data_IF_918541273307
#
_entry.id   IF_918541273307
#
_cell.length_a   1.000
_cell.length_b   1.000
_cell.length_c   1.000
_cell.angle_alpha   90.00
_cell.angle_beta   90.00
_cell.angle_gamma   90.00
#
_symmetry.space_group_name_H-M   'P 1'
#
loop_
_entity.id
_entity.type
_entity.pdbx_description
1 polymer ?
#
# COMPACT_ATOMS: atom_id res chain seq x y z
N UNK A 1 36.77 15.87 21.68
CA UNK A 1 35.43 15.69 21.50
C UNK A 1 34.49 17.29 21.19
N UNK A 2 34.58 18.19 21.74
CA UNK A 2 34.40 19.23 21.81
C UNK A 2 33.99 20.36 20.44
N UNK A 3 35.22 20.29 19.97
CA UNK A 3 35.45 20.92 18.85
C UNK A 3 34.79 21.04 17.53
N UNK A 4 34.36 19.60 16.98
CA UNK A 4 33.67 19.82 15.53
C UNK A 4 32.60 18.51 15.44
N UNK A 5 31.68 18.37 16.30
CA UNK A 5 30.82 17.28 15.97
C UNK A 5 30.11 16.66 15.01
N UNK A 6 30.39 17.72 13.88
CA UNK A 6 30.23 17.72 11.99
C UNK A 6 31.77 16.10 12.01
N UNK A 7 32.55 16.30 12.34
CA UNK A 7 33.66 15.34 12.02
C UNK A 7 33.58 14.71 12.93
N UNK A 8 33.17 13.82 13.75
CA UNK A 8 32.92 13.27 14.70
C UNK A 8 32.06 11.93 14.27
N UNK A 9 30.56 13.06 13.57
CA UNK A 9 29.19 12.11 12.83
C UNK A 9 30.01 11.62 11.45
N UNK A 10 30.96 12.24 11.17
CA UNK A 10 31.75 11.62 10.08
C UNK A 10 32.19 10.25 9.81
N UNK A 11 33.38 10.66 11.22
CA UNK A 11 34.60 9.46 11.61
C UNK A 11 33.56 8.11 11.95
N UNK A 12 32.44 8.34 13.17
CA UNK A 12 31.62 7.14 13.61
C UNK A 12 30.86 6.23 12.75
N UNK A 13 30.66 7.67 11.80
CA UNK A 13 29.76 6.99 10.11
C UNK A 13 30.50 6.07 9.27
N UNK A 14 31.84 6.04 9.30
CA UNK A 14 32.92 5.59 8.64
C UNK A 14 33.21 4.32 9.72
N UNK A 15 33.16 4.75 10.73
CA UNK A 15 33.62 3.60 12.11
C UNK A 15 32.67 2.49 11.85
N UNK A 16 31.46 2.71 11.72
CA UNK A 16 30.06 1.64 11.98
C UNK A 16 29.73 1.57 13.37
N UNK A 17 30.17 2.78 14.28
CA UNK A 17 29.79 2.94 15.77
C UNK A 17 28.83 3.39 15.35
N UNK A 18 27.34 3.06 15.60
CA UNK A 18 26.32 3.45 15.43
C UNK A 18 25.58 4.34 17.07
N UNK A 19 25.51 3.50 17.93
CA UNK A 19 25.57 3.76 19.53
C UNK A 19 26.36 5.17 19.77
N UNK A 20 27.70 5.36 19.45
CA UNK A 20 28.69 6.46 19.74
C UNK A 20 27.67 7.58 19.15
N UNK A 21 27.46 7.57 17.47
CA UNK A 21 26.69 8.66 16.83
C UNK A 21 25.87 8.62 17.09
N UNK A 22 24.82 7.91 18.01
CA UNK A 22 23.24 8.90 18.22
C UNK A 22 23.85 9.49 19.31
N UNK A 23 24.38 8.92 20.65
CA UNK A 23 24.89 9.97 21.57
C UNK A 23 25.37 11.43 21.50
N UNK A 24 26.24 11.00 20.06
CA UNK A 24 26.88 12.46 19.88
C UNK A 24 25.76 13.66 19.40
N UNK A 25 25.21 12.97 18.56
CA UNK A 25 24.31 13.84 17.68
C UNK A 25 22.75 14.59 18.38
N UNK A 26 22.55 13.49 19.54
CA UNK A 26 21.97 13.51 21.18
C UNK A 26 22.14 15.03 21.63
N UNK A 27 23.34 14.73 22.04
CA UNK A 27 24.23 15.06 23.02
C UNK A 27 24.44 17.14 22.19
N UNK A 28 24.70 16.95 20.66
CA UNK A 28 25.15 18.38 20.04
C UNK A 28 23.70 18.72 19.11
N UNK A 29 22.37 18.05 19.62
CA UNK A 29 21.52 18.14 19.12
C UNK A 29 21.18 18.92 17.19
N UNK A 30 22.34 17.52 16.44
CA UNK A 30 22.32 17.46 15.20
C UNK A 30 21.84 16.73 14.63
N UNK A 31 20.36 16.95 14.95
CA UNK A 31 19.18 16.03 14.29
C UNK A 31 19.01 15.68 12.93
N UNK A 32 19.91 16.60 12.15
CA UNK A 32 19.82 16.75 10.75
C UNK A 32 20.87 15.36 9.93
N UNK A 33 22.07 15.60 10.61
CA UNK A 33 23.08 14.53 10.45
C UNK A 33 22.66 13.05 10.70
N UNK A 34 21.69 13.22 12.16
CA UNK A 34 21.47 12.12 12.32
C UNK A 34 20.66 11.11 11.93
N UNK A 35 19.67 12.51 11.00
CA UNK A 35 18.20 12.00 9.78
C UNK A 35 19.14 11.20 8.55
N UNK A 36 20.15 12.08 8.35
CA UNK A 36 20.79 11.50 6.70
C UNK A 36 21.78 9.93 7.50
N UNK A 37 22.24 10.06 8.03
CA UNK A 37 22.78 8.93 8.69
C UNK A 37 21.76 7.75 9.00
N UNK A 38 20.95 7.71 9.34
CA UNK A 38 20.11 7.00 9.69
C UNK A 38 19.43 6.35 7.94
N UNK A 39 19.19 7.41 7.49
CA UNK A 39 18.49 6.84 5.92
C UNK A 39 19.70 6.23 4.92
N UNK A 40 21.11 6.79 5.22
CA UNK A 40 22.24 6.14 4.28
C UNK A 40 22.60 4.97 4.70
N UNK A 41 22.47 4.88 6.44
CA UNK A 41 22.64 3.26 6.85
C UNK A 41 21.63 2.26 6.52
N UNK A 42 20.43 2.79 5.89
CA UNK A 42 19.16 1.56 5.76
C UNK A 42 18.89 0.54 6.71
N UNK A 43 19.56 0.87 8.28
CA UNK A 43 19.66 -0.24 8.99
C UNK A 43 17.99 -0.76 9.65
N UNK A 44 17.28 -1.40 10.13
CA UNK A 44 16.61 -1.83 10.68
C UNK A 44 16.16 -1.13 12.06
N UNK A 45 17.39 -2.29 12.58
CA UNK A 45 17.66 -1.91 14.18
C UNK A 45 17.70 -0.63 14.33
N UNK A 46 18.17 0.20 13.92
CA UNK A 46 18.43 1.38 14.08
C UNK A 46 17.61 2.32 14.32
N UNK A 47 16.81 2.47 13.14
CA UNK A 47 15.09 2.53 13.29
C UNK A 47 14.26 2.71 13.84
N UNK A 48 14.56 1.02 14.68
CA UNK A 48 13.62 0.67 16.05
C UNK A 48 14.42 1.33 17.08
N UNK A 49 15.81 1.42 17.25
CA UNK A 49 15.54 2.18 18.35
C UNK A 49 15.67 3.58 18.27
N UNK A 50 15.97 3.99 17.73
CA UNK A 50 15.93 5.63 17.13
C UNK A 50 14.06 6.34 17.27
N UNK A 51 12.93 5.55 16.69
CA UNK A 51 12.09 5.43 16.72
C UNK A 51 11.17 4.64 17.99
N UNK A 52 12.28 4.31 19.05
CA UNK A 52 11.47 3.82 20.56
C UNK A 52 10.43 5.51 20.84
N UNK A 53 9.27 4.86 21.96
CA UNK A 53 8.80 5.32 22.61
C UNK A 53 9.24 6.33 23.58
N UNK A 54 10.10 6.01 24.26
CA UNK A 54 10.85 6.40 25.51
C UNK A 54 11.53 7.19 25.17
N UNK A 55 12.12 7.58 23.87
CA UNK A 55 13.36 8.58 23.12
C UNK A 55 12.83 9.68 23.39
N UNK A 56 12.92 10.77 23.89
CA UNK A 56 12.86 12.00 23.49
C UNK A 56 12.70 13.29 22.79
N UNK A 57 13.78 12.55 21.85
CA UNK A 57 14.21 12.97 20.95
C UNK A 57 13.81 12.47 19.57
N UNK A 58 12.91 11.56 20.08
CA UNK A 58 12.15 11.09 18.48
C UNK A 58 11.39 11.73 17.84
N UNK A 59 10.74 12.78 17.93
CA UNK A 59 9.90 13.74 17.42
C UNK A 59 10.77 14.65 16.50
N UNK A 60 11.95 15.45 17.11
CA UNK A 60 12.53 15.96 16.32
C UNK A 60 13.81 15.59 15.32
N UNK A 61 14.03 14.15 15.84
CA UNK A 61 14.56 13.18 14.46
C UNK A 61 13.80 12.98 13.37
N UNK A 62 12.13 12.57 13.48
CA UNK A 62 11.31 12.29 12.56
C UNK A 62 10.96 13.84 11.61
N UNK A 63 10.65 14.86 12.11
CA UNK A 63 10.73 16.37 11.35
C UNK A 63 11.82 16.48 10.72
N UNK A 64 12.76 16.32 11.36
CA UNK A 64 14.32 16.72 9.94
C UNK A 64 14.01 15.78 9.17
N UNK A 65 14.02 14.06 8.95
CA UNK A 65 13.52 13.15 8.16
C UNK A 65 12.67 14.00 7.08
N UNK A 66 11.32 14.07 7.56
CA UNK A 66 10.53 14.39 6.79
C UNK A 66 10.38 15.27 6.12
N UNK A 67 11.11 16.86 6.92
CA UNK A 67 11.61 18.31 6.32
C UNK A 67 12.33 18.77 5.20
N UNK A 68 13.73 17.54 5.83
CA UNK A 68 14.93 17.55 5.03
C UNK A 68 15.68 16.99 4.34
N UNK A 69 15.54 15.34 5.17
CA UNK A 69 15.98 14.26 4.42
C UNK A 69 15.28 13.71 2.89
N UNK A 70 14.11 13.62 3.25
CA UNK A 70 13.44 12.75 2.35
C UNK A 70 13.10 13.52 1.26
N UNK A 71 13.08 15.04 1.11
CA UNK A 71 12.92 15.97 -0.11
C UNK A 71 13.99 15.61 -0.91
N UNK A 72 15.60 15.85 0.37
CA UNK A 72 16.76 15.36 -0.84
C UNK A 72 16.83 14.02 -1.05
N UNK A 73 16.47 13.51 -0.89
CA UNK A 73 16.27 12.26 -1.14
C UNK A 73 16.12 12.12 -2.73
N UNK A 74 17.32 11.76 -3.53
CA UNK A 74 17.05 11.03 -4.94
C UNK A 74 16.56 9.83 -5.28
N UNK A 75 16.65 8.59 -4.34
CA UNK A 75 17.17 7.28 -4.34
C UNK A 75 15.60 6.83 -3.84
N UNK A 76 14.66 6.21 -4.56
CA UNK A 76 13.45 5.37 -3.91
C UNK A 76 13.95 4.33 -2.63
N UNK A 77 14.82 3.69 -2.84
CA UNK A 77 15.14 2.19 -1.94
C UNK A 77 15.16 3.01 -0.68
N UNK A 78 15.68 3.95 -0.62
CA UNK A 78 15.85 4.94 0.98
C UNK A 78 14.54 5.42 1.39
N UNK A 79 13.91 5.66 0.69
CA UNK A 79 12.56 6.40 1.04
C UNK A 79 11.77 4.89 1.54
N UNK A 80 11.63 4.03 0.57
CA UNK A 80 10.84 2.46 1.12
C UNK A 80 11.18 1.92 2.18
N UNK A 81 12.93 1.90 2.87
CA UNK A 81 13.17 2.08 4.26
C UNK A 81 13.05 2.86 5.02
N UNK A 82 12.69 3.66 4.89
CA UNK A 82 12.15 4.87 5.99
C UNK A 82 10.49 4.74 6.22
N UNK A 83 9.47 4.73 4.97
CA UNK A 83 8.44 4.18 4.83
C UNK A 83 8.06 2.97 5.96
N UNK A 84 9.24 1.67 5.50
CA UNK A 84 8.68 0.70 6.39
C UNK A 84 9.60 0.62 7.73
N UNK A 85 10.08 1.66 8.05
CA UNK A 85 10.41 1.87 9.38
C UNK A 85 9.10 2.59 10.36
N UNK A 86 8.75 3.64 9.34
CA UNK A 86 7.80 4.08 10.37
C UNK A 86 6.60 3.41 10.37
N UNK A 87 6.50 2.67 9.43
CA UNK A 87 5.21 1.71 9.58
C UNK A 87 5.10 0.76 10.79
N UNK A 88 6.23 0.28 10.93
CA UNK A 88 6.67 -0.51 12.60
C UNK A 88 6.71 0.17 13.56
N UNK A 89 6.71 1.76 13.68
CA UNK A 89 7.00 2.31 14.83
C UNK A 89 5.49 2.88 14.98
N UNK A 90 4.53 2.80 14.38
CA UNK A 90 3.29 3.39 14.11
C UNK A 90 3.02 4.50 14.27
N UNK A 91 3.65 5.11 13.16
CA UNK A 91 3.68 6.78 12.42
C UNK A 91 3.23 6.71 11.17
N UNK A 92 1.59 6.29 10.76
CA UNK A 92 0.90 5.86 9.47
C UNK A 92 0.46 7.62 9.07
N UNK A 93 0.37 8.43 9.85
CA UNK A 93 -0.26 9.68 9.99
C UNK A 93 0.87 10.76 9.05
N UNK A 94 1.78 10.90 9.77
CA UNK A 94 3.43 11.08 9.06
C UNK A 94 3.54 10.92 7.71
N UNK A 95 3.27 9.51 7.58
CA UNK A 95 3.98 8.59 5.84
C UNK A 95 2.81 8.79 5.05
N UNK A 96 1.26 8.82 5.34
CA UNK A 96 0.33 9.22 4.33
C UNK A 96 0.99 10.59 3.97
N UNK A 97 1.16 11.79 4.53
CA UNK A 97 1.38 13.03 3.75
C UNK A 97 2.28 13.12 3.03
N UNK A 98 3.52 12.49 3.78
CA UNK A 98 4.66 12.33 2.59
C UNK A 98 4.86 11.29 1.90
N UNK A 99 3.77 10.45 1.62
CA UNK A 99 3.88 9.48 0.18
C UNK A 99 3.05 10.57 -0.50
N UNK A 100 1.80 10.70 -0.51
CA UNK A 100 1.26 11.83 -1.32
C UNK A 100 2.01 12.61 -1.81
N UNK A 101 2.79 13.54 -0.98
CA UNK A 101 3.46 14.91 -1.41
C UNK A 101 4.52 14.02 -2.63
N UNK A 102 5.50 12.86 -2.40
CA UNK A 102 6.34 12.77 -2.93
C UNK A 102 6.33 11.45 -4.60
N UNK A 103 4.62 10.98 -4.18
CA UNK A 103 4.17 10.18 -5.16
C UNK A 103 3.53 11.22 -6.08
N UNK A 104 2.62 12.06 -5.63
CA UNK A 104 1.45 12.94 -6.28
C UNK A 104 2.22 13.82 -6.57
N UNK A 105 3.17 14.46 -6.24
CA UNK A 105 3.36 16.15 -6.45
C UNK A 105 4.58 16.51 -7.00
N UNK A 106 5.73 15.11 -6.61
CA UNK A 106 6.47 15.17 -7.60
C UNK A 106 6.56 14.20 -9.29
N UNK A 107 5.19 15.02 -10.13
CA UNK A 107 5.39 14.65 -11.51
C UNK A 107 6.76 14.46 -12.28
N UNK A 108 7.40 13.86 -12.43
CA UNK A 108 8.54 13.40 -13.40
C UNK A 108 9.44 12.44 -12.47
N UNK A 109 9.21 12.31 -10.87
CA UNK A 109 10.68 11.35 -10.46
C UNK A 109 10.55 10.00 -10.62
N UNK A 110 12.00 9.40 -10.77
CA UNK A 110 11.56 8.20 -10.04
C UNK A 110 10.94 7.51 -8.92
N UNK A 111 10.51 8.37 -8.20
CA UNK A 111 9.74 7.97 -7.01
C UNK A 111 8.03 7.58 -7.86
N UNK A 112 7.39 8.15 -8.74
CA UNK A 112 6.29 8.05 -9.07
C UNK A 112 6.43 7.04 -10.23
N UNK A 113 7.44 6.09 -10.59
CA UNK A 113 7.46 4.97 -11.35
C UNK A 113 7.94 3.92 -10.48
N UNK A 114 8.29 4.21 -8.84
CA UNK A 114 9.08 2.91 -8.67
C UNK A 114 7.31 1.93 -8.05
N UNK A 115 7.37 1.21 -7.92
CA UNK A 115 6.13 -0.17 -7.75
C UNK A 115 6.75 -0.33 -6.22
N UNK A 116 7.38 -0.10 -5.91
CA UNK A 116 7.77 -1.07 -3.87
C UNK A 116 6.53 0.51 -3.46
N UNK A 117 6.90 1.93 -3.75
CA UNK A 117 6.48 3.41 -3.22
C UNK A 117 5.20 3.21 -3.29
N UNK A 118 4.24 2.81 -4.54
CA UNK A 118 3.04 2.95 -5.22
C UNK A 118 2.71 2.35 -4.22
N UNK A 119 2.72 0.72 -3.82
CA UNK A 119 2.34 -0.82 -3.44
C UNK A 119 2.37 -0.04 -1.67
N UNK A 120 3.36 0.53 -1.07
CA UNK A 120 3.31 1.46 -0.15
C UNK A 120 2.48 2.18 0.45
N UNK A 121 2.11 3.30 -0.40
CA UNK A 121 1.01 3.99 -0.33
C UNK A 121 -0.37 3.64 0.01
N UNK A 122 -0.06 2.88 -1.06
CA UNK A 122 -2.00 2.00 -1.34
C UNK A 122 -1.96 1.08 0.11
N UNK A 123 -1.32 0.55 0.87
CA UNK A 123 -0.94 -0.26 1.83
C UNK A 123 -1.32 0.33 2.94
N UNK A 124 -0.58 1.38 3.48
CA UNK A 124 -0.93 2.09 4.29
C UNK A 124 -2.12 2.69 4.17
N UNK A 125 -2.67 3.70 3.02
CA UNK A 125 -3.97 3.87 2.66
C UNK A 125 -4.93 3.32 3.09
N UNK A 126 -5.06 1.97 2.46
CA UNK A 126 -5.49 1.04 2.89
C UNK A 126 -5.70 0.16 5.00
N UNK A 127 -4.89 0.33 5.36
CA UNK A 127 -4.44 -0.09 6.31
C UNK A 127 -5.01 1.16 7.72
N UNK A 128 -4.75 2.20 7.02
CA UNK A 128 -5.30 3.53 7.86
C UNK A 128 -6.71 3.26 7.95
N UNK A 129 -7.54 3.32 6.31
CA UNK A 129 -9.23 3.13 6.70
C UNK A 129 -10.07 1.68 7.57
N UNK A 130 -8.64 1.04 7.08
CA UNK A 130 -9.75 -0.32 8.10
C UNK A 130 -9.30 -0.01 9.47
N UNK A 131 -8.51 0.60 9.76
CA UNK A 131 -8.22 0.87 11.22
C UNK A 131 -8.81 1.87 12.01
N UNK A 132 -9.89 2.72 11.15
CA UNK A 132 -11.05 3.19 12.18
C UNK A 132 -10.69 4.21 12.70
N UNK A 133 -9.67 5.15 11.63
CA UNK A 133 -9.65 6.31 11.45
C UNK A 133 -10.61 7.51 11.19
N UNK A 134 -11.55 8.11 12.36
CA UNK A 134 -12.59 9.18 12.17
C UNK A 134 -12.83 9.67 10.81
N UNK A 135 -13.69 9.37 10.20
CA UNK A 135 -14.57 10.33 9.37
C UNK A 135 -14.36 10.61 8.13
N UNK A 136 -13.47 10.13 7.95
CA UNK A 136 -13.06 9.86 5.54
C UNK A 136 -12.68 8.68 5.32
N UNK A 137 -14.01 7.68 5.70
CA UNK A 137 -13.90 6.50 4.48
C UNK A 137 -14.66 7.22 3.16
N UNK A 138 -13.97 6.76 2.44
CA UNK A 138 -14.36 6.43 0.93
C UNK A 138 -13.91 7.91 0.01
N UNK A 139 -12.60 7.14 -0.96
CA UNK A 139 -12.06 8.35 -1.74
C UNK A 139 -10.64 8.34 -2.01
N UNK A 140 -9.96 8.24 -0.87
CA UNK A 140 -8.77 8.41 -1.36
C UNK A 140 -7.91 7.38 -2.11
N UNK A 141 -8.09 6.39 -1.71
CA UNK A 141 -7.43 4.90 -2.19
C UNK A 141 -7.82 4.91 -4.04
N UNK A 142 -9.05 5.33 -3.94
CA UNK A 142 -9.38 5.52 -5.01
C UNK A 142 -9.05 6.30 -5.73
N UNK A 143 -8.78 7.65 -5.83
CA UNK A 143 -7.87 8.40 -6.55
C UNK A 143 -6.64 8.21 -6.59
N UNK A 144 -5.85 7.42 -5.62
CA UNK A 144 -4.42 7.10 -5.98
C UNK A 144 -4.32 5.80 -6.69
N UNK A 145 -5.97 4.99 -6.62
CA UNK A 145 -5.77 4.28 -7.63
C UNK A 145 -5.63 4.49 -9.28
N UNK A 146 -6.40 5.66 -9.44
CA UNK A 146 -6.84 6.05 -11.04
C UNK A 146 -5.50 7.09 -11.08
N UNK A 147 -4.88 7.32 -10.41
CA UNK A 147 -3.24 7.86 -11.05
C UNK A 147 -1.66 7.12 -10.82
N UNK A 148 -1.98 6.09 -10.26
CA UNK A 148 -1.26 5.00 -10.09
C UNK A 148 -1.38 4.12 -10.97
N UNK A 149 -0.36 3.29 -12.13
CA UNK A 149 -0.23 2.27 -12.81
C UNK A 149 0.87 1.18 -12.36
N UNK A 150 1.72 1.55 -11.94
CA UNK A 150 3.02 0.43 -11.54
C UNK A 150 2.89 -0.43 -10.33
N UNK A 151 1.31 -0.78 -9.43
CA UNK A 151 1.68 -1.51 -8.76
C UNK A 151 0.82 -3.21 -8.55
N UNK A 152 1.23 -3.80 -7.37
CA UNK A 152 1.22 -5.38 -7.47
C UNK A 152 -0.18 -5.13 -7.21
N UNK A 153 -1.17 -5.37 -8.63
CA UNK A 153 -3.02 -5.32 -8.51
C UNK A 153 -3.40 -6.60 -7.68
N UNK A 154 -2.63 -7.66 -7.91
CA UNK A 154 -3.04 -8.84 -7.30
C UNK A 154 -3.01 -9.15 -5.67
N UNK A 155 -2.09 -8.51 -5.20
CA UNK A 155 -1.67 -8.75 -3.46
C UNK A 155 -2.31 -7.52 -3.17
N UNK A 156 -2.47 -6.10 -4.06
CA UNK A 156 -3.61 -5.03 -3.23
C UNK A 156 -4.88 -5.43 -3.10
N UNK A 157 -5.08 -5.88 -3.96
CA UNK A 157 -6.45 -6.38 -4.21
C UNK A 157 -6.93 -7.34 -3.02
N UNK A 158 -6.02 -8.14 -2.67
CA UNK A 158 -6.56 -9.25 -1.71
C UNK A 158 -6.14 -8.30 -0.14
N UNK A 159 -5.79 -7.47 -0.25
CA UNK A 159 -5.17 -6.66 1.26
C UNK A 159 -6.82 -6.06 1.13
N UNK A 160 -7.20 -4.77 0.05
CA UNK A 160 -8.17 -4.16 -0.28
C UNK A 160 -9.77 -5.32 0.33
N UNK A 161 -9.99 -6.43 -0.26
CA UNK A 161 -11.17 -7.44 0.22
C UNK A 161 -10.94 -7.49 1.58
N UNK A 162 -9.27 -8.02 2.06
CA UNK A 162 -9.49 -8.31 3.50
C UNK A 162 -10.42 -7.06 4.11
N UNK A 163 -9.88 -5.98 4.13
CA UNK A 163 -10.06 -4.71 4.68
C UNK A 163 -11.54 -4.29 4.46
N UNK A 164 -12.47 -4.53 3.64
CA UNK A 164 -13.84 -4.71 3.60
C UNK A 164 -13.62 -3.75 2.44
N UNK A 165 -12.88 -2.94 1.47
CA UNK A 165 -12.85 -2.33 0.83
C UNK A 165 -13.21 -2.95 -0.87
N UNK A 166 -14.43 -3.23 -1.34
CA UNK A 166 -14.73 -4.09 -2.12
C UNK A 166 -15.13 -3.41 -3.18
N UNK A 167 -15.36 -2.27 -3.38
CA UNK A 167 -15.27 -1.20 -4.61
C UNK A 167 -14.10 -0.84 -5.05
N UNK A 168 -12.95 -0.87 -4.43
CA UNK A 168 -11.38 -0.03 -4.94
C UNK A 168 -10.84 -1.63 -5.64
N UNK A 169 -11.06 -2.82 -4.66
CA UNK A 169 -10.74 -3.95 -5.08
C UNK A 169 -11.33 -4.44 -6.61
N UNK A 170 -12.43 -4.43 -7.04
CA UNK A 170 -13.04 -4.42 -8.23
C UNK A 170 -12.74 -3.35 -9.63
N UNK A 171 -12.02 -1.93 -8.85
CA UNK A 171 -11.40 -1.13 -9.37
C UNK A 171 -10.22 -1.81 -10.10
N UNK A 172 -9.47 -2.32 -9.58
CA UNK A 172 -8.62 -2.96 -9.35
C UNK A 172 -8.12 -3.75 -10.36
N UNK A 173 -9.24 -4.88 -10.17
CA UNK A 173 -9.23 -5.87 -11.19
C UNK A 173 -9.71 -5.60 -12.46
N UNK A 174 -10.85 -4.38 -12.58
CA UNK A 174 -11.23 -4.22 -13.45
C UNK A 174 -10.03 -3.74 -14.58
N UNK A 175 -9.14 -2.97 -13.66
CA UNK A 175 -8.10 -2.20 -14.45
C UNK A 175 -6.78 -2.97 -15.57
N UNK A 176 -6.87 -3.91 -14.26
CA UNK A 176 -5.53 -5.19 -14.78
C UNK A 176 -6.49 -5.93 -15.22
N UNK A 177 -7.38 -6.02 -15.73
CA UNK A 177 -7.85 -7.03 -17.12
C UNK A 177 -8.21 -8.22 -16.43
N UNK A 178 -8.18 -8.66 -14.78
CA UNK A 178 -8.50 -9.48 -14.06
C UNK A 178 -9.45 -9.68 -14.20
N UNK A 179 -10.74 -10.38 -14.89
CA UNK A 179 -11.88 -10.69 -14.68
C UNK A 179 -12.26 -11.53 -14.44
N UNK A 180 -11.99 -12.62 -14.01
CA UNK A 180 -12.38 -13.85 -12.72
C UNK A 180 -13.04 -13.34 -11.50
N UNK A 181 -11.30 -12.70 -11.12
CA UNK A 181 -11.15 -12.14 -9.75
C UNK A 181 -11.93 -11.24 -9.83
N UNK A 182 -12.28 -9.96 -10.31
CA UNK A 182 -13.24 -9.03 -10.94
C UNK A 182 -14.75 -9.34 -10.25
N UNK A 183 -14.89 -10.62 -10.82
CA UNK A 183 -16.60 -11.23 -10.98
C UNK A 183 -16.29 -11.53 -9.34
N UNK A 184 -15.62 -13.02 -9.23
CA UNK A 184 -15.82 -12.81 -7.46
C UNK A 184 -15.55 -12.17 -6.67
N UNK A 185 -15.26 -10.80 -6.54
CA UNK A 185 -15.64 -9.76 -5.92
C UNK A 185 -16.91 -9.16 -6.01
N UNK A 186 -17.50 -8.92 -6.96
CA UNK A 186 -18.80 -8.72 -7.10
C UNK A 186 -19.62 -9.33 -6.25
N UNK A 187 -19.62 -10.82 -6.92
CA UNK A 187 -20.16 -12.03 -6.56
C UNK A 187 -20.32 -12.41 -5.12
N UNK A 188 -19.06 -12.63 -4.15
CA UNK A 188 -18.88 -12.83 -2.89
C UNK A 188 -19.15 -11.90 -1.77
N UNK A 189 -18.61 -10.61 -2.28
CA UNK A 189 -18.71 -9.79 -1.15
C UNK A 189 -19.14 -8.41 -1.38
N UNK A 190 -20.01 -8.11 -2.71
CA UNK A 190 -20.72 -7.02 -3.26
C UNK A 190 -22.04 -7.55 -3.34
N UNK A 191 -22.37 -8.88 -3.83
CA UNK A 191 -23.99 -9.70 -4.03
C UNK A 191 -24.33 -8.35 -5.30
N UNK A 192 -23.86 -7.82 -5.92
CA UNK A 192 -24.52 -7.13 -7.04
C UNK A 192 -24.48 -8.15 -7.96
N UNK A 193 -25.42 -8.90 -8.59
CA UNK A 193 -25.21 -9.77 -9.59
C UNK A 193 -25.91 -8.61 -10.46
N UNK A 194 -26.33 -8.06 -10.86
CA UNK A 194 -27.16 -7.22 -11.79
C UNK A 194 -25.39 -6.59 -12.78
N UNK A 195 -24.74 -5.54 -11.82
CA UNK A 195 -23.47 -5.59 -12.13
C UNK A 195 -22.38 -6.71 -12.57
N UNK A 196 -22.70 -7.62 -12.32
CA UNK A 196 -21.83 -8.89 -13.14
C UNK A 196 -22.45 -9.43 -13.90
N UNK A 197 -23.49 -9.42 -14.16
CA UNK A 197 -24.27 -9.58 -15.39
C UNK A 197 -24.22 -8.82 -16.75
N UNK A 198 -24.11 -7.44 -16.68
CA UNK A 198 -23.45 -6.56 -17.01
C UNK A 198 -22.01 -6.58 -17.66
N UNK A 199 -21.26 -7.42 -16.67
CA UNK A 199 -19.82 -7.23 -16.92
C UNK A 199 -19.21 -8.45 -17.56
N UNK A 200 -20.42 -9.55 -17.30
CA UNK A 200 -20.57 -10.50 -17.94
C UNK A 200 -20.43 -10.34 -19.62
N UNK A 201 -21.54 -9.97 -20.02
CA UNK A 201 -22.57 -9.39 -20.71
C UNK A 201 -21.51 -8.64 -21.72
N UNK A 202 -20.39 -7.49 -21.24
CA UNK A 202 -19.46 -6.90 -22.07
C UNK A 202 -18.50 -8.09 -22.86
N UNK A 203 -18.07 -8.60 -21.61
CA UNK A 203 -17.09 -9.12 -22.07
C UNK A 203 -17.10 -10.71 -22.54
N UNK A 204 -18.29 -11.26 -22.97
CA UNK A 204 -19.03 -12.62 -23.64
C UNK A 204 -17.58 -13.61 -23.55
N UNK A 205 -16.73 -13.79 -22.52
CA UNK A 205 -16.08 -14.56 -22.31
C UNK A 205 -16.79 -16.15 -21.55
N UNK A 206 -16.87 -17.57 -22.23
CA UNK A 206 -17.19 -18.36 -21.83
C UNK A 206 -16.90 -18.85 -20.16
N UNK A 207 -15.43 -18.37 -18.98
CA UNK A 207 -14.73 -18.60 -18.27
C UNK A 207 -15.85 -17.91 -17.27
N UNK A 208 -16.01 -16.48 -17.60
CA UNK A 208 -16.51 -16.19 -17.10
C UNK A 208 -17.92 -15.78 -16.58
N UNK A 209 -18.96 -16.20 -17.60
CA UNK A 209 -19.90 -17.17 -18.03
C UNK A 209 -19.82 -18.20 -17.18
N UNK A 210 -19.35 -18.94 -16.81
CA UNK A 210 -19.14 -20.56 -15.87
C UNK A 210 -19.07 -20.15 -14.44
N UNK A 211 -18.35 -19.20 -14.12
CA UNK A 211 -17.98 -18.39 -12.57
C UNK A 211 -19.36 -18.18 -11.99
N UNK A 212 -19.62 -17.00 -13.00
CA UNK A 212 -21.09 -16.01 -12.83
C UNK A 212 -22.39 -17.43 -12.36
N UNK A 213 -22.58 -18.45 -13.34
CA UNK A 213 -23.58 -19.17 -13.40
C UNK A 213 -23.25 -20.29 -12.07
N UNK A 214 -21.97 -20.93 -11.86
CA UNK A 214 -21.68 -20.87 -10.31
C UNK A 214 -22.49 -20.24 -9.11
N UNK A 215 -21.71 -19.39 -9.14
CA UNK A 215 -21.86 -18.74 -7.88
C UNK A 215 -23.67 -18.59 -7.90
N UNK A 216 -24.44 -17.95 -8.74
CA UNK A 216 -25.82 -17.67 -9.44
C UNK A 216 -26.49 -19.16 -8.80
N UNK A 217 -25.88 -20.30 -8.96
CA UNK A 217 -26.27 -21.76 -8.63
C UNK A 217 -26.46 -21.64 -7.26
N UNK A 218 -25.48 -21.36 -6.44
CA UNK A 218 -24.74 -21.57 -5.08
C UNK A 218 -25.76 -20.59 -4.54
N UNK A 219 -26.46 -19.77 -4.92
CA UNK A 219 -27.35 -18.39 -4.15
C UNK A 219 -29.28 -18.60 -4.39
N UNK A 220 -29.80 -19.52 -3.83
CA UNK A 220 -31.09 -20.02 -3.66
C UNK A 220 -31.85 -19.62 -4.22
N UNK A 221 -32.19 -18.28 -4.55
CA UNK A 221 -33.21 -17.23 -5.12
C UNK A 221 -32.82 -17.25 -6.64
N UNK A 222 -31.92 -17.68 -7.35
CA UNK A 222 -31.52 -17.27 -8.58
C UNK A 222 -31.21 -18.51 -9.58
N UNK A 223 -31.39 -19.47 -9.11
CA UNK A 223 -31.15 -21.22 -9.85
C UNK A 223 -31.54 -20.75 -11.43
N UNK A 224 -32.56 -20.08 -11.93
CA UNK A 224 -32.64 -19.89 -13.11
C UNK A 224 -32.01 -19.05 -14.27
N UNK A 225 -31.20 -18.32 -13.32
CA UNK A 225 -30.76 -17.24 -14.07
C UNK A 225 -28.80 -17.98 -13.99
N UNK A 226 -28.86 -18.79 -13.31
CA UNK A 226 -27.22 -19.59 -12.96
C UNK A 226 -27.29 -20.65 -13.92
N UNK A 227 -29.04 -21.04 -14.59
CA UNK A 227 -28.84 -21.79 -15.96
C UNK A 227 -28.67 -21.21 -16.99
N UNK A 228 -29.52 -20.16 -17.28
CA UNK A 228 -28.91 -18.89 -18.42
C UNK A 228 -27.46 -19.04 -18.40
N UNK A 229 -26.90 -18.74 -17.63
CA UNK A 229 -25.42 -18.26 -17.85
C UNK A 229 -24.59 -18.86 -18.03
N UNK A 230 -25.17 -20.35 -17.73
CA UNK A 230 -24.27 -21.89 -17.98
C UNK A 230 -24.60 -22.10 -19.17
N UNK A 231 -25.60 -22.12 -19.61
CA UNK A 231 -25.97 -22.08 -21.03
C UNK A 231 -25.41 -21.64 -22.03
N UNK A 232 -25.03 -20.25 -21.85
CA UNK A 232 -24.16 -19.35 -22.80
C UNK A 232 -22.73 -19.25 -22.61
N UNK A 233 -22.56 -20.02 -21.34
CA UNK A 233 -20.73 -20.62 -21.64
C UNK A 233 -20.23 -21.85 -22.72
N UNK A 234 -21.57 -22.53 -22.66
CA UNK A 234 -21.23 -23.73 -23.26
C UNK A 234 -20.89 -24.72 -22.54
N UNK A 235 -20.16 -24.39 -21.09
CA UNK A 235 -19.80 -25.21 -20.54
C UNK A 235 -20.29 -26.23 -19.63
N UNK A 236 -20.64 -27.62 -19.84
CA UNK A 236 -21.22 -28.86 -19.48
C UNK A 236 -20.87 -29.18 -17.76
N UNK A 237 -19.80 -28.45 -17.68
CA UNK A 237 -19.01 -29.00 -16.39
C UNK A 237 -19.61 -28.62 -15.15
N UNK A 238 -20.78 -27.64 -14.55
CA UNK A 238 -21.13 -27.18 -13.67
C UNK A 238 -22.58 -28.60 -13.28
N UNK A 239 -23.00 -29.49 -13.96
CA UNK A 239 -24.50 -30.12 -13.80
C UNK A 239 -24.41 -30.38 -12.57
N UNK A 240 -23.58 -30.71 -11.82
CA UNK A 240 -23.04 -31.58 -10.56
C UNK A 240 -23.88 -30.93 -9.27
N UNK A 241 -23.69 -29.57 -9.47
CA UNK A 241 -23.83 -28.20 -8.82
C UNK A 241 -25.41 -28.12 -8.89
N UNK A 242 -26.07 -28.53 -10.09
CA UNK A 242 -27.53 -28.32 -10.17
C UNK A 242 -28.31 -29.41 -9.80
N UNK A 243 -28.08 -30.61 -8.91
CA UNK A 243 -28.72 -31.69 -9.06
C UNK A 243 -28.91 -32.01 -7.01
#
# INVERSE_FOLDING_TARGET
EKREPLLAVVSYARGKCDDALIDVTNSASLFKEQAQYLVERESPELWTRVLREDNPYRKLVVDQVVSVVLPACTTPEKVSVVVRAFLKAGLPELLMELLERLVLNSSGTAFTRNKNLQNLLLLTAIKAEASGGDGARTGRVMEYLRRMDNYDALDIAKVCTGAGLHEEAYSIYHKFERQEEALEVLLEHMKDYRRAEEYASRLDQPAVWSKLGEALLRDAGRVADGVRALLRAKDARPYLLVV
#
